data_IF_918447974342
#
_entry.id   IF_918447974342
#
_cell.length_a   1.000
_cell.length_b   1.000
_cell.length_c   1.000
_cell.angle_alpha   90.00
_cell.angle_beta   90.00
_cell.angle_gamma   90.00
#
_symmetry.space_group_name_H-M   'P 1'
#
loop_
_entity.id
_entity.type
_entity.pdbx_description
1 polymer ?
#
# COMPACT_ATOMS: atom_id res chain seq x y z
N UNK A 1 3.83 -4.38 5.39
CA UNK A 1 3.79 -3.55 3.79
C UNK A 1 2.81 -4.25 3.24
N UNK A 2 2.95 -4.10 2.08
CA UNK A 2 2.05 -4.56 0.86
C UNK A 2 2.63 -4.56 -0.28
N UNK A 3 2.54 -5.37 -1.32
CA UNK A 3 3.03 -5.59 -2.44
C UNK A 3 1.76 -5.17 -3.58
N UNK A 4 2.18 -4.95 -4.45
CA UNK A 4 1.06 -4.62 -5.80
C UNK A 4 1.41 -5.34 -7.05
N UNK A 5 0.75 -6.38 -7.27
CA UNK A 5 0.79 -7.31 -8.65
C UNK A 5 0.11 -6.46 -9.66
N UNK A 6 0.71 -6.50 -10.99
CA UNK A 6 0.23 -7.13 -12.16
C UNK A 6 -0.90 -8.02 -12.72
N UNK A 7 -1.23 -7.91 -13.85
CA UNK A 7 -2.07 -9.33 -14.39
C UNK A 7 -0.93 -10.77 -14.63
N UNK A 8 0.33 -10.26 -14.39
CA UNK A 8 1.15 -11.25 -15.21
C UNK A 8 1.78 -11.67 -13.86
N UNK A 9 1.38 -11.12 -13.11
CA UNK A 9 2.16 -11.60 -11.56
C UNK A 9 3.15 -10.72 -11.12
N UNK A 10 3.91 -10.02 -11.32
CA UNK A 10 4.85 -9.19 -11.47
C UNK A 10 4.28 -7.62 -10.45
N UNK A 11 5.56 -7.67 -9.68
CA UNK A 11 5.69 -6.71 -8.94
C UNK A 11 5.77 -4.93 -9.69
N UNK A 12 5.25 -4.19 -9.27
CA UNK A 12 5.10 -3.10 -10.11
C UNK A 12 5.19 -1.61 -9.27
N UNK A 13 4.69 -2.10 -7.77
CA UNK A 13 4.49 -1.11 -6.93
C UNK A 13 4.81 -1.50 -5.36
N UNK A 14 4.95 -0.93 -4.37
CA UNK A 14 4.41 -0.51 -3.19
C UNK A 14 2.90 -0.13 -2.67
N UNK A 15 2.35 -0.53 -1.22
CA UNK A 15 1.55 -0.12 -0.52
C UNK A 15 1.80 -0.33 1.14
N UNK A 16 1.00 0.44 1.77
CA UNK A 16 0.70 0.61 3.15
C UNK A 16 -0.35 -0.09 3.77
N UNK A 17 -0.82 -1.05 4.74
CA UNK A 17 -1.80 -1.51 5.12
C UNK A 17 -2.11 -0.39 6.07
N UNK A 18 -3.71 0.16 5.59
CA UNK A 18 -4.27 0.81 6.79
C UNK A 18 -5.51 0.47 8.08
N UNK A 19 -6.16 -0.64 7.34
CA UNK A 19 -6.90 -1.42 8.10
C UNK A 19 -6.79 -3.27 7.26
N UNK A 20 -8.08 -3.71 7.88
CA UNK A 20 -8.36 -5.09 7.16
C UNK A 20 -8.56 -4.70 5.44
N UNK A 21 -9.30 -3.79 5.40
CA UNK A 21 -10.00 -3.55 4.10
C UNK A 21 -9.04 -2.31 3.34
N UNK A 22 -8.35 -1.56 3.62
CA UNK A 22 -7.67 -0.44 3.49
C UNK A 22 -6.22 -0.68 2.38
N UNK A 23 -5.54 -0.71 1.84
CA UNK A 23 -4.21 0.10 1.24
C UNK A 23 -4.18 1.33 0.79
N UNK A 24 -2.99 2.01 1.50
CA UNK A 24 -2.74 3.17 0.30
C UNK A 24 -1.53 2.79 -0.21
N UNK A 25 -1.80 3.54 -1.42
CA UNK A 25 -0.89 3.96 -2.62
C UNK A 25 -0.70 5.05 -3.23
N UNK A 26 0.29 5.03 -3.78
CA UNK A 26 0.73 5.80 -4.79
C UNK A 26 -0.45 5.97 -5.93
N UNK A 27 -1.08 7.24 -6.34
CA UNK A 27 -2.20 7.70 -7.65
C UNK A 27 -1.24 6.78 -8.91
N UNK A 28 -0.25 7.70 -9.04
CA UNK A 28 0.91 6.95 -10.36
C UNK A 28 0.57 5.39 -10.71
N UNK A 29 0.60 4.48 -9.35
CA UNK A 29 0.37 3.23 -9.26
C UNK A 29 -0.52 2.47 -10.40
N UNK A 30 -1.83 3.41 -10.34
CA UNK A 30 -3.07 2.84 -10.62
C UNK A 30 -3.36 2.46 -12.37
N UNK A 31 -2.11 3.61 -13.17
CA UNK A 31 -2.73 4.02 -14.49
C UNK A 31 -1.35 2.71 -15.36
N UNK A 32 -0.96 1.88 -14.44
CA UNK A 32 0.09 0.94 -14.81
C UNK A 32 0.15 -0.18 -15.11
N UNK A 33 -1.27 -0.41 -14.79
CA UNK A 33 -2.09 -2.29 -14.48
C UNK A 33 -3.30 -1.92 -14.69
N UNK A 34 -3.67 -3.03 -15.49
CA UNK A 34 -5.53 -2.90 -15.63
C UNK A 34 -5.98 -4.13 -14.71
N UNK A 35 -5.03 -4.88 -14.04
CA UNK A 35 -6.00 -5.44 -12.80
C UNK A 35 -4.87 -5.28 -11.66
N UNK A 36 -5.03 -4.88 -10.19
CA UNK A 36 -4.25 -4.79 -9.54
C UNK A 36 -4.24 -6.05 -8.40
N UNK A 37 -3.54 -6.66 -7.75
CA UNK A 37 -3.56 -7.43 -6.89
C UNK A 37 -2.78 -7.28 -5.71
N UNK A 38 -3.25 -7.67 -4.60
CA UNK A 38 -2.36 -7.07 -3.50
C UNK A 38 -1.93 -8.18 -2.68
N UNK A 39 -0.57 -8.54 -2.18
CA UNK A 39 -0.09 -9.37 -1.51
C UNK A 39 0.62 -8.79 -0.70
N UNK A 40 -0.07 -9.41 0.96
CA UNK A 40 0.70 -9.04 2.38
C UNK A 40 1.17 -9.78 3.16
N UNK A 41 2.52 -10.01 3.95
CA UNK A 41 2.62 -10.90 4.65
C UNK A 41 3.93 -11.32 4.65
N UNK A 42 4.16 -11.31 3.11
CA UNK A 42 5.83 -11.41 2.74
C UNK A 42 6.61 -10.37 2.68
N UNK A 43 7.88 -11.70 3.25
CA UNK A 43 9.34 -10.76 3.60
C UNK A 43 10.71 -11.16 3.24
N UNK A 44 10.17 -12.38 2.42
CA UNK A 44 11.20 -13.10 0.92
C UNK A 44 10.77 -13.40 0.31
N UNK A 45 11.05 -12.76 -0.98
CA UNK A 45 10.70 -12.98 -2.07
C UNK A 45 11.02 -14.17 -2.97
N UNK A 46 11.84 -14.70 -2.94
CA UNK A 46 12.74 -16.44 -3.10
C UNK A 46 12.21 -17.39 -2.12
N UNK A 47 10.75 -17.68 -1.27
CA UNK A 47 10.27 -17.98 -0.33
C UNK A 47 8.81 -18.16 -0.67
N UNK A 48 8.49 -18.78 -0.92
CA UNK A 48 6.48 -19.34 -0.49
C UNK A 48 6.64 -19.43 1.07
N UNK A 49 5.84 -17.65 1.68
CA UNK A 49 5.55 -17.70 2.99
C UNK A 49 4.66 -18.27 3.08
N UNK A 50 4.43 -18.96 4.59
CA UNK A 50 2.60 -19.31 4.96
C UNK A 50 2.02 -18.06 5.41
N UNK A 51 2.56 -16.63 5.62
CA UNK A 51 2.26 -15.67 6.38
C UNK A 51 1.06 -15.17 4.65
N UNK A 52 1.92 -15.49 3.40
CA UNK A 52 1.65 -14.61 2.46
C UNK A 52 0.17 -14.80 2.36
N UNK A 53 -0.69 -13.62 2.23
CA UNK A 53 -2.15 -13.74 1.29
C UNK A 53 -2.49 -12.95 0.48
N UNK A 54 -2.98 -13.23 -0.76
CA UNK A 54 -3.15 -12.74 -2.01
C UNK A 54 -4.61 -11.90 -1.80
N UNK A 55 -4.59 -10.71 -2.40
CA UNK A 55 -6.18 -9.92 -2.33
C UNK A 55 -6.35 -9.37 -3.98
N UNK A 56 -7.83 -9.41 -3.77
CA UNK A 56 -8.23 -8.44 -5.08
C UNK A 56 -8.87 -7.18 -4.29
N UNK A 57 -8.50 -6.17 -5.55
CA UNK A 57 -9.09 -5.77 -5.59
C UNK A 57 -10.67 -5.18 -5.95
N UNK A 58 -11.46 -4.60 -4.75
CA UNK A 58 -13.01 -4.31 -4.98
C UNK A 58 -12.97 -2.89 -5.86
N UNK A 59 -12.46 -1.77 -5.38
CA UNK A 59 -12.38 -0.41 -5.68
C UNK A 59 -11.44 0.03 -5.45
N UNK A 60 -10.87 0.96 -6.67
CA UNK A 60 -9.75 2.23 -6.28
C UNK A 60 -10.18 3.63 -6.19
N UNK A 61 -9.88 4.11 -5.28
CA UNK A 61 -9.79 5.55 -5.34
C UNK A 61 -8.90 6.10 -5.62
N UNK A 62 -8.48 6.96 -6.22
CA UNK A 62 -7.54 7.81 -6.77
C UNK A 62 -7.82 9.41 -6.31
N UNK A 63 -7.23 9.93 -5.55
CA UNK A 63 -7.38 11.24 -5.23
C UNK A 63 -7.81 12.28 -6.38
N UNK A 64 -8.65 13.02 -6.27
CA UNK A 64 -9.02 13.32 -7.28
C UNK A 64 -8.56 15.17 -7.90
N UNK A 65 -7.93 15.29 -7.53
CA UNK A 65 -6.52 16.19 -8.08
C UNK A 65 -5.39 15.79 -8.51
N UNK A 66 -4.92 14.35 -8.34
CA UNK A 66 -3.97 13.88 -9.08
C UNK A 66 -3.59 14.49 -10.43
N UNK A 67 -1.95 15.09 -10.38
CA UNK A 67 -1.78 15.45 -11.47
C UNK A 67 -0.84 14.95 -12.19
N UNK A 68 -1.11 13.97 -13.12
CA UNK A 68 0.16 13.05 -13.75
C UNK A 68 1.79 13.51 -13.99
N UNK A 69 1.69 15.08 -14.51
CA UNK A 69 2.66 15.45 -15.27
C UNK A 69 3.83 15.83 -14.16
N UNK A 70 3.40 15.90 -12.66
CA UNK A 70 3.66 16.91 -11.80
C UNK A 70 4.08 16.06 -10.15
N UNK A 71 3.01 14.80 -10.58
CA UNK A 71 2.58 13.78 -9.39
C UNK A 71 2.61 14.86 -8.27
N UNK A 72 1.50 15.75 -7.76
CA UNK A 72 0.93 16.24 -6.99
C UNK A 72 -0.29 15.84 -6.91
N UNK A 73 -1.09 15.33 -5.23
CA UNK A 73 -1.50 15.13 -4.92
C UNK A 73 -1.63 13.28 -5.46
N UNK A 74 -0.25 12.73 -4.91
CA UNK A 74 0.18 11.33 -5.57
C UNK A 74 -0.67 10.50 -4.69
N UNK A 75 -1.88 10.00 -4.48
CA UNK A 75 -2.31 9.31 -3.50
C UNK A 75 -3.66 8.56 -3.65
N UNK A 76 -4.10 6.82 -3.29
CA UNK A 76 -4.79 6.39 -3.74
C UNK A 76 -4.81 5.50 -2.74
N UNK A 77 -6.11 5.12 -2.57
CA UNK A 77 -6.97 3.92 -1.43
C UNK A 77 -7.42 2.94 -2.88
N UNK A 78 -7.18 1.47 -2.40
CA UNK A 78 -7.12 0.34 -2.79
C UNK A 78 -8.30 -0.33 -1.36
N UNK A 79 -9.38 -0.56 -1.75
CA UNK A 79 -10.18 -1.21 -1.05
C UNK A 79 -10.43 -2.93 -1.56
N UNK A 80 -9.97 -3.31 -0.43
CA UNK A 80 -10.08 -4.84 -1.02
C UNK A 80 -11.29 -5.42 -0.85
N UNK A 81 -11.51 -6.70 -1.39
CA UNK A 81 -12.78 -7.45 -1.71
C UNK A 81 -13.14 -8.14 -0.39
N UNK A 82 -12.50 -8.70 0.31
CA UNK A 82 -12.04 -9.71 1.26
C UNK A 82 -11.17 -9.03 2.52
N UNK A 83 -11.83 -9.16 3.58
CA UNK A 83 -10.02 -8.40 4.69
C UNK A 83 -9.24 -9.20 4.89
N UNK A 84 -8.09 -8.40 5.20
CA UNK A 84 -7.09 -8.83 4.94
C UNK A 84 -7.06 -9.39 7.15
N UNK A 85 -6.67 -10.49 7.19
CA UNK A 85 -6.60 -11.45 8.49
C UNK A 85 -4.96 -10.34 9.13
N UNK A 86 -5.25 -10.09 10.51
CA UNK A 86 -3.97 -9.63 10.75
C UNK A 86 -3.36 -10.78 11.38
N UNK A 87 -2.20 -10.71 11.77
CA UNK A 87 -1.13 -11.62 12.38
C UNK A 87 0.03 -11.04 13.01
N UNK A 88 0.75 -11.80 13.12
CA UNK A 88 2.70 -11.60 13.73
C UNK A 88 2.77 -10.30 12.54
N UNK A 89 2.81 -10.65 11.72
CA UNK A 89 3.36 -10.78 10.13
C UNK A 89 2.61 -9.56 9.13
N UNK A 90 1.52 -9.28 9.64
CA UNK A 90 0.64 -8.69 8.67
C UNK A 90 -0.06 -7.74 9.79
N UNK A 91 0.17 -6.22 9.88
CA UNK A 91 -0.44 -5.36 10.47
C UNK A 91 -0.77 -4.04 9.77
N UNK A 92 -1.35 -3.08 10.27
CA UNK A 92 -1.81 -1.76 9.79
C UNK A 92 -0.73 -0.98 10.49
N UNK A 93 -0.21 -0.02 9.16
CA UNK A 93 0.52 1.32 10.19
C UNK A 93 -0.87 2.20 10.92
N UNK A 94 -0.41 2.74 11.67
CA UNK A 94 -1.05 3.98 12.72
C UNK A 94 -1.45 5.13 11.72
N UNK A 95 -2.60 5.56 11.53
CA UNK A 95 -2.80 7.15 11.45
C UNK A 95 -2.71 7.89 12.34
N UNK A 96 -1.82 9.12 11.98
CA UNK A 96 -1.61 10.11 13.30
C UNK A 96 -3.25 11.24 13.21
N UNK A 97 -2.78 11.89 14.16
CA UNK A 97 -3.72 13.23 13.84
C UNK A 97 -2.78 14.14 13.59
N UNK A 98 -3.77 14.93 12.46
CA UNK A 98 -2.83 15.94 12.03
C UNK A 98 -1.61 16.67 12.62
N UNK A 99 -2.21 17.31 13.91
CA UNK A 99 -1.80 18.30 14.90
C UNK A 99 -0.23 16.74 15.30
N UNK A 100 0.04 16.34 15.83
CA UNK A 100 0.42 15.49 15.74
C UNK A 100 1.41 14.97 14.73
N UNK A 101 0.82 14.40 13.72
CA UNK A 101 1.87 14.61 12.48
C UNK A 101 2.60 15.88 11.99
N UNK A 102 2.28 16.88 12.24
CA UNK A 102 2.95 17.75 12.05
C UNK A 102 4.05 18.46 12.74
N UNK A 103 3.49 18.72 14.02
CA UNK A 103 4.52 18.95 15.20
C UNK A 103 5.39 18.28 15.65
N UNK A 104 5.43 16.24 15.95
CA UNK A 104 6.48 15.51 16.20
C UNK A 104 6.44 14.99 15.64
N UNK A 105 6.47 14.17 14.58
CA UNK A 105 6.46 13.17 14.04
C UNK A 105 7.48 13.94 12.30
N UNK A 106 6.78 14.68 12.00
CA UNK A 106 7.95 15.12 10.74
C UNK A 106 8.64 15.84 11.16
N UNK A 107 8.92 16.16 12.53
CA UNK A 107 9.96 17.21 13.73
C UNK A 107 11.05 16.23 13.31
N UNK A 108 11.14 14.95 14.03
CA UNK A 108 12.06 13.81 14.05
C UNK A 108 13.19 14.05 12.82
N UNK A 109 14.05 13.20 13.12
CA UNK A 109 15.64 13.74 12.59
C UNK A 109 15.61 12.29 11.37
N UNK A 110 14.84 11.24 11.79
CA UNK A 110 14.65 10.15 10.55
C UNK A 110 13.36 9.76 10.40
N UNK A 111 13.07 8.83 9.28
CA UNK A 111 12.11 7.90 9.10
C UNK A 111 12.38 6.97 8.37
N UNK A 112 11.50 5.62 8.51
CA UNK A 112 12.35 4.28 7.79
C UNK A 112 10.88 4.25 6.16
N UNK A 113 11.46 3.77 5.41
CA UNK A 113 10.96 3.38 4.11
C UNK A 113 11.39 1.71 3.92
N UNK A 114 10.42 1.74 3.36
CA UNK A 114 10.59 0.07 3.04
C UNK A 114 9.67 -0.62 1.31
N UNK A 115 10.23 -1.54 0.44
CA UNK A 115 10.17 -1.64 -0.58
C UNK A 115 10.67 -2.78 -1.13
N UNK A 116 10.55 -3.54 -2.44
CA UNK A 116 11.20 -4.54 -3.08
C UNK A 116 11.89 -4.28 -4.62
N UNK A 117 12.05 -2.95 -4.56
CA UNK A 117 12.10 -2.44 -6.38
C UNK A 117 13.94 -1.73 -5.79
#
# INVERSE_FOLDING_TARGET
QAVLLNEEGEEFCGGTILSENFILTAAHCINQSKEIKVVVGEVDREKEEESETMHTVDKILVHSKFVPRTYDNDIALLKLKEPVKFSEYVVAACLPKADFANEVLMTQKSGRVSGFG
#
